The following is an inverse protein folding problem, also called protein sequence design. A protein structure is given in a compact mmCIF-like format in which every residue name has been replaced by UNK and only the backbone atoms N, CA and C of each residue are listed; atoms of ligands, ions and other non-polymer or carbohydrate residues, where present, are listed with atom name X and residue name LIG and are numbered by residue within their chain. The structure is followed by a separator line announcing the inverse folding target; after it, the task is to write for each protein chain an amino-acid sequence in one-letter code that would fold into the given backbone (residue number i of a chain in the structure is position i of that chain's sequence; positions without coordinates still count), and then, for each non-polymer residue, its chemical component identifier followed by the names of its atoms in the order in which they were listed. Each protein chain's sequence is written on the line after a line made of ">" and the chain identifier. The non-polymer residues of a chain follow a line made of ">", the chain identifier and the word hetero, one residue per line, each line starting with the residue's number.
data_IF_990273814984
#
_entry.id   IF_990273814984
#
_cell.length_a   1.000
_cell.length_b   1.000
_cell.length_c   1.000
_cell.angle_alpha   90.00
_cell.angle_beta   90.00
_cell.angle_gamma   90.00
#
_symmetry.space_group_name_H-M   'P 1'
#
loop_
_entity.id
_entity.type
_entity.pdbx_description
1 polymer ?
#
# COMPACT_ATOMS: atom_id res chain seq x y z
N UNK A 1 -43.24 31.17 0.99
CA UNK A 1 -42.07 31.20 1.30
C UNK A 1 -41.55 29.25 0.79
N UNK A 2 -41.74 28.80 -0.80
CA UNK A 2 -41.35 27.79 -0.89
C UNK A 2 -39.80 27.86 -1.59
N UNK A 3 -39.30 27.08 -1.39
CA UNK A 3 -37.51 26.78 -1.80
C UNK A 3 -37.71 26.22 -2.84
N UNK A 4 -37.08 27.08 -3.75
CA UNK A 4 -36.45 26.42 -5.32
C UNK A 4 -35.15 25.75 -5.01
N UNK A 5 -35.83 23.96 -4.97
CA UNK A 5 -34.15 23.24 -4.71
C UNK A 5 -34.12 23.37 -6.82
N UNK A 6 -32.98 23.90 -6.61
CA UNK A 6 -32.16 23.73 -7.67
C UNK A 6 -31.67 22.52 -8.12
N UNK A 7 -31.96 21.77 -9.23
CA UNK A 7 -31.82 20.42 -9.38
C UNK A 7 -30.15 20.20 -10.01
N UNK A 8 -29.63 19.96 -9.65
CA UNK A 8 -27.72 19.80 -10.04
C UNK A 8 -28.31 19.19 -11.13
N UNK A 9 -27.07 19.54 -12.32
CA UNK A 9 -27.66 19.28 -14.33
C UNK A 9 -27.72 17.60 -13.99
N UNK A 10 -28.62 17.37 -14.75
CA UNK A 10 -28.73 15.84 -14.74
C UNK A 10 -27.09 15.19 -15.69
N UNK A 11 -26.46 14.30 -15.08
CA UNK A 11 -25.52 14.07 -15.95
C UNK A 11 -26.29 13.18 -17.12
N UNK A 12 -25.16 13.63 -18.04
CA UNK A 12 -25.97 12.49 -19.11
C UNK A 12 -25.10 10.76 -18.99
N UNK A 13 -25.99 10.21 -19.86
CA UNK A 13 -25.51 9.20 -19.77
C UNK A 13 -23.87 8.17 -19.92
N UNK A 14 -23.84 9.18 -21.17
CA UNK A 14 -22.42 8.95 -21.76
C UNK A 14 -21.40 9.20 -20.36
N UNK A 15 -21.86 10.33 -19.92
CA UNK A 15 -20.96 10.76 -18.10
C UNK A 15 -20.87 9.95 -17.28
N UNK A 16 -21.99 9.24 -17.18
CA UNK A 16 -22.39 8.45 -15.99
C UNK A 16 -21.68 6.68 -16.53
N UNK A 17 -21.84 6.65 -17.76
CA UNK A 17 -20.74 5.26 -18.49
C UNK A 17 -18.90 5.63 -18.27
N UNK A 18 -18.71 6.73 -18.52
CA UNK A 18 -16.98 6.83 -18.45
C UNK A 18 -16.93 6.89 -16.39
N UNK A 19 -17.97 7.38 -15.79
CA UNK A 19 -17.52 7.41 -14.16
C UNK A 19 -17.72 6.03 -13.79
N UNK A 20 -17.91 5.00 -14.56
CA UNK A 20 -18.32 3.54 -14.23
C UNK A 20 -17.60 2.89 -14.60
N UNK A 21 -16.48 2.88 -14.09
CA UNK A 21 -15.39 1.92 -13.63
C UNK A 21 -15.37 0.59 -14.41
N UNK A 22 -14.59 0.11 -15.15
CA UNK A 22 -14.18 -1.11 -16.02
C UNK A 22 -14.85 -2.50 -15.12
N UNK A 23 -15.50 -3.27 -15.57
CA UNK A 23 -15.90 -4.31 -14.97
C UNK A 23 -15.05 -5.37 -14.42
N UNK A 24 -14.89 -5.27 -13.16
CA UNK A 24 -14.02 -6.44 -12.55
C UNK A 24 -13.73 -7.51 -13.67
N UNK A 25 -12.59 -7.82 -13.76
CA UNK A 25 -12.16 -9.38 -14.00
C UNK A 25 -12.98 -10.63 -13.32
N UNK A 26 -13.05 -11.66 -13.85
CA UNK A 26 -13.97 -12.76 -13.51
C UNK A 26 -13.16 -13.28 -11.70
N UNK A 27 -13.44 -13.58 -10.63
CA UNK A 27 -12.87 -13.23 -9.30
C UNK A 27 -11.70 -14.48 -9.26
N UNK A 28 -11.86 -15.40 -10.13
CA UNK A 28 -10.88 -16.81 -10.54
C UNK A 28 -9.45 -16.16 -11.11
N UNK A 29 -9.79 -15.12 -11.92
CA UNK A 29 -8.48 -13.89 -12.43
C UNK A 29 -7.89 -13.00 -11.38
N UNK A 30 -9.24 -12.43 -11.07
CA UNK A 30 -8.73 -11.73 -9.48
C UNK A 30 -7.95 -12.38 -8.32
N UNK A 31 -7.96 -13.28 -8.58
CA UNK A 31 -7.56 -14.24 -7.32
C UNK A 31 -5.92 -14.56 -7.75
N UNK A 32 -5.57 -14.49 -8.83
CA UNK A 32 -4.22 -14.79 -9.47
C UNK A 32 -3.09 -13.61 -9.39
N UNK A 33 -3.75 -12.32 -9.52
CA UNK A 33 -3.23 -11.16 -9.59
C UNK A 33 -2.60 -11.33 -7.24
N UNK A 34 -1.25 -12.34 -7.13
CA UNK A 34 -0.74 -11.60 -6.35
C UNK A 34 0.24 -10.49 -6.27
N UNK A 35 -0.25 -9.52 -5.47
CA UNK A 35 0.41 -7.82 -5.47
C UNK A 35 0.83 -7.80 -3.70
N UNK A 36 1.28 -8.74 -3.18
CA UNK A 36 2.11 -8.88 -1.81
C UNK A 36 3.24 -8.30 -2.29
N UNK A 37 3.58 -7.05 -1.26
CA UNK A 37 5.29 -6.14 -1.70
C UNK A 37 5.92 -6.05 -0.28
N UNK A 38 6.94 -6.65 -0.18
CA UNK A 38 7.66 -6.70 0.84
C UNK A 38 8.93 -6.58 1.38
N UNK A 39 9.39 -5.35 1.89
CA UNK A 39 10.54 -4.60 2.51
C UNK A 39 11.06 -4.92 3.74
N UNK A 40 12.11 -5.94 3.76
CA UNK A 40 12.12 -6.50 5.49
C UNK A 40 13.65 -4.96 5.55
N UNK A 41 13.53 -4.42 6.65
CA UNK A 41 15.17 -3.57 6.57
C UNK A 41 15.44 -3.73 8.15
N UNK A 42 16.56 -3.86 8.10
CA UNK A 42 17.55 -3.73 9.56
C UNK A 42 18.69 -2.81 9.51
N UNK A 43 18.97 -2.11 10.89
CA UNK A 43 20.35 -1.43 10.72
C UNK A 43 20.47 -1.02 12.20
N UNK A 44 21.74 -1.37 11.92
CA UNK A 44 22.14 -1.24 13.62
C UNK A 44 23.33 0.12 13.57
N UNK A 45 23.38 0.92 14.29
CA UNK A 45 23.95 2.21 14.55
C UNK A 45 24.39 1.98 15.78
N UNK A 46 25.79 2.65 16.22
CA UNK A 46 26.58 2.55 17.13
C UNK A 46 27.30 3.68 17.28
N UNK A 47 27.77 4.85 18.02
CA UNK A 47 28.42 5.97 18.22
C UNK A 47 29.29 5.64 19.66
N UNK A 48 30.41 6.16 19.96
CA UNK A 48 30.98 5.92 21.28
C UNK A 48 31.11 7.92 20.87
N UNK A 49 30.62 8.57 22.44
CA UNK A 49 31.05 10.33 21.56
C UNK A 49 31.67 10.47 23.30
N UNK A 50 32.69 11.01 23.02
CA UNK A 50 33.65 11.43 24.24
C UNK A 50 33.86 10.80 25.35
N UNK A 51 34.27 9.16 25.05
CA UNK A 51 34.98 8.26 25.83
C UNK A 51 36.02 7.52 25.47
N UNK A 52 37.19 7.69 26.64
CA UNK A 52 38.44 6.68 26.87
C UNK A 52 37.93 5.30 26.69
N UNK A 53 38.12 4.18 26.30
CA UNK A 53 38.37 3.41 26.55
C UNK A 53 36.91 2.71 25.76
N UNK A 54 36.03 3.01 25.18
CA UNK A 54 34.50 2.90 24.78
C UNK A 54 34.64 1.53 23.39
N UNK A 55 33.85 0.62 23.58
CA UNK A 55 33.44 0.11 22.69
C UNK A 55 32.23 0.20 22.48
N UNK A 56 31.67 0.72 21.13
CA UNK A 56 30.35 0.73 20.32
C UNK A 56 30.67 -0.03 19.78
N UNK A 57 29.57 -1.47 19.79
CA UNK A 57 29.48 -2.38 19.10
C UNK A 57 27.73 -2.42 18.72
N UNK A 58 27.62 -2.54 17.37
CA UNK A 58 26.04 -2.67 17.05
C UNK A 58 25.87 -3.91 16.39
N UNK A 59 25.28 -4.96 16.34
CA UNK A 59 24.74 -6.09 16.01
C UNK A 59 23.48 -5.93 14.96
N UNK A 60 22.81 -5.93 13.74
CA UNK A 60 22.06 -6.45 13.19
C UNK A 60 21.89 -7.43 12.52
N UNK A 61 21.54 -8.33 13.24
CA UNK A 61 20.71 -9.76 12.38
C UNK A 61 19.54 -9.58 11.67
N UNK A 62 19.33 -9.98 10.53
CA UNK A 62 17.85 -9.42 10.43
C UNK A 62 17.65 -11.51 9.56
N UNK A 63 16.57 -12.23 9.58
CA UNK A 63 16.40 -13.29 9.18
C UNK A 63 14.59 -13.28 8.92
N UNK A 64 14.56 -12.50 7.37
CA UNK A 64 13.16 -12.77 6.47
C UNK A 64 12.85 -13.58 5.97
N UNK A 65 12.44 -14.98 6.49
CA UNK A 65 11.79 -16.12 5.11
C UNK A 65 10.32 -15.94 4.79
N UNK A 66 10.44 -15.29 3.63
CA UNK A 66 9.08 -14.88 2.50
C UNK A 66 8.83 -16.41 2.10
N UNK A 67 7.52 -16.70 2.50
CA UNK A 67 6.66 -18.04 1.93
C UNK A 67 5.45 -17.49 0.54
N UNK A 68 5.23 -17.70 -0.25
CA UNK A 68 4.12 -16.75 -0.87
C UNK A 68 3.67 -17.94 -1.96
N UNK A 69 2.67 -18.22 -2.00
CA UNK A 69 2.31 -19.94 -2.77
C UNK A 69 0.91 -18.95 -3.15
N UNK A 70 0.91 -19.24 -4.94
CA UNK A 70 -0.38 -19.74 -5.42
C UNK A 70 -0.74 -20.63 -5.97
N UNK A 71 -2.16 -20.78 -5.59
CA UNK A 71 -2.50 -22.55 -6.37
C UNK A 71 -2.68 -22.54 -7.39
#
# INVERSE_FOLDING_TARGET
>A
MARQTDKAPAVSKDELESQVGEPLPDREQMSLINANVAAPINLALAANILSDNSIAYANAEQTAPITQSNL
#
